data_IF_077196245605
#
_entry.id   IF_077196245605
#
_cell.length_a   1.000
_cell.length_b   1.000
_cell.length_c   1.000
_cell.angle_alpha   90.00
_cell.angle_beta   90.00
_cell.angle_gamma   90.00
#
_symmetry.space_group_name_H-M   'P 1'
#
loop_
_entity.id
_entity.type
_entity.pdbx_description
1 polymer ?
#
# COMPACT_ATOMS: atom_id res chain seq x y z
N UNK A 1 3.94 -18.52 -31.91
CA UNK A 1 3.66 -17.25 -32.89
C UNK A 1 2.73 -15.96 -32.18
N UNK A 2 3.39 -14.72 -32.40
CA UNK A 2 2.86 -13.53 -32.20
C UNK A 2 2.18 -13.19 -33.29
N UNK A 3 0.64 -12.51 -33.28
CA UNK A 3 -0.15 -11.94 -33.74
C UNK A 3 0.25 -10.34 -33.25
N UNK A 4 1.03 -9.73 -34.41
CA UNK A 4 1.41 -7.70 -34.50
C UNK A 4 0.73 -7.27 -35.15
N UNK A 5 -0.25 -6.34 -34.61
CA UNK A 5 -1.00 -5.00 -35.21
C UNK A 5 -0.26 -3.82 -35.08
N UNK A 6 -0.08 -3.65 -36.65
CA UNK A 6 0.41 -2.21 -36.63
C UNK A 6 -0.17 -1.13 -36.54
N UNK A 7 0.61 -0.15 -36.18
CA UNK A 7 0.11 1.38 -36.47
C UNK A 7 -0.95 1.61 -37.40
N UNK A 8 -0.96 1.38 -38.65
CA UNK A 8 -1.86 1.23 -39.52
C UNK A 8 -2.94 0.51 -39.90
N UNK A 9 -3.39 -0.50 -39.05
CA UNK A 9 -4.07 -1.28 -38.38
C UNK A 9 -3.58 -2.64 -39.83
N UNK A 10 -2.46 -3.29 -39.93
CA UNK A 10 -1.81 -4.15 -41.05
C UNK A 10 -1.97 -5.19 -39.64
N UNK A 11 -1.92 -6.43 -39.78
CA UNK A 11 -1.53 -7.31 -39.41
C UNK A 11 -0.69 -8.75 -39.60
N UNK A 12 0.26 -8.68 -39.12
CA UNK A 12 1.30 -9.64 -38.98
C UNK A 12 1.84 -10.62 -37.69
N UNK A 13 1.97 -12.28 -38.36
CA UNK A 13 2.13 -13.08 -37.45
C UNK A 13 3.48 -13.51 -37.60
N UNK A 14 3.91 -13.54 -36.36
CA UNK A 14 5.58 -13.50 -36.52
C UNK A 14 5.71 -15.21 -36.13
N UNK A 15 6.37 -15.92 -36.79
CA UNK A 15 6.68 -17.31 -36.12
C UNK A 15 8.32 -17.13 -35.66
N UNK A 16 8.19 -18.25 -34.66
CA UNK A 16 9.39 -18.13 -33.75
C UNK A 16 9.64 -19.43 -32.83
N UNK A 17 10.46 -20.70 -33.07
CA UNK A 17 10.89 -21.17 -32.28
C UNK A 17 11.82 -20.16 -30.89
N UNK A 18 11.53 -21.07 -29.73
CA UNK A 18 11.91 -20.38 -28.57
C UNK A 18 12.30 -22.01 -27.85
N UNK A 19 13.06 -21.98 -26.81
CA UNK A 19 13.39 -23.08 -25.71
C UNK A 19 12.20 -22.28 -24.42
N UNK A 20 11.71 -22.81 -23.64
CA UNK A 20 10.82 -23.00 -22.85
C UNK A 20 11.74 -21.49 -21.93
N UNK A 21 12.92 -21.58 -21.56
CA UNK A 21 13.61 -20.78 -20.39
C UNK A 21 13.85 -19.40 -21.10
N UNK A 22 13.56 -19.29 -22.60
CA UNK A 22 14.58 -18.62 -23.37
C UNK A 22 13.18 -16.92 -23.56
N UNK A 23 14.04 -15.99 -23.07
CA UNK A 23 13.06 -14.57 -23.57
C UNK A 23 12.48 -14.59 -24.55
N UNK A 24 11.13 -14.13 -24.58
CA UNK A 24 10.81 -13.45 -26.18
C UNK A 24 11.34 -12.40 -27.03
N UNK A 25 12.30 -11.46 -26.20
CA UNK A 25 13.03 -10.18 -27.23
C UNK A 25 12.45 -9.08 -27.14
N UNK A 26 11.16 -9.30 -26.77
CA UNK A 26 10.48 -7.48 -26.79
C UNK A 26 10.04 -6.94 -25.63
N UNK A 27 10.80 -6.06 -25.74
CA UNK A 27 10.94 -5.19 -25.09
C UNK A 27 9.36 -4.08 -25.12
N UNK A 28 9.26 -3.29 -23.57
CA UNK A 28 7.98 -2.66 -24.00
C UNK A 28 8.10 -1.05 -23.37
N UNK A 29 7.89 -0.10 -24.30
CA UNK A 29 8.59 1.33 -23.59
C UNK A 29 7.47 1.52 -22.50
N UNK A 30 6.61 1.01 -21.94
CA UNK A 30 5.82 0.82 -21.07
C UNK A 30 5.06 -0.51 -20.34
N UNK A 31 4.87 -0.13 -18.94
CA UNK A 31 4.41 -1.14 -18.08
C UNK A 31 2.89 -1.50 -19.14
N UNK A 32 2.28 -0.35 -18.97
CA UNK A 32 0.89 -0.60 -18.72
C UNK A 32 0.93 0.40 -20.74
N UNK A 33 1.11 0.31 -21.65
CA UNK A 33 1.01 0.67 -23.10
C UNK A 33 -0.17 1.35 -23.66
N UNK A 34 -1.24 1.21 -23.09
CA UNK A 34 -2.72 1.53 -23.12
C UNK A 34 -3.40 2.45 -22.14
N UNK A 35 -2.32 2.94 -21.61
CA UNK A 35 -2.12 4.68 -20.47
C UNK A 35 -2.52 3.60 -19.14
N UNK A 36 -2.35 4.69 -18.53
CA UNK A 36 -2.40 4.43 -16.79
C UNK A 36 -3.87 4.41 -16.49
N UNK A 37 -4.80 3.91 -15.81
CA UNK A 37 -5.92 4.22 -15.14
C UNK A 37 -5.93 4.87 -13.92
N UNK A 38 -6.55 6.33 -14.39
CA UNK A 38 -6.36 7.46 -12.98
C UNK A 38 -7.62 7.08 -12.29
N UNK A 39 -7.48 7.66 -11.30
CA UNK A 39 -7.99 7.61 -9.76
C UNK A 39 -8.97 8.78 -10.13
N UNK A 40 -10.22 8.49 -10.19
CA UNK A 40 -11.89 9.36 -10.03
C UNK A 40 -11.98 9.87 -8.81
N UNK A 41 -11.42 9.46 -7.31
CA UNK A 41 -12.18 9.92 -6.22
C UNK A 41 -11.18 11.30 -5.81
N UNK A 42 -11.95 11.71 -5.05
CA UNK A 42 -11.47 12.56 -4.72
C UNK A 42 -11.62 12.70 -2.75
N UNK A 43 -10.72 11.82 -2.50
CA UNK A 43 -10.81 11.44 -0.79
C UNK A 43 -10.16 12.76 -0.35
N UNK A 44 -10.61 12.99 0.76
CA UNK A 44 -10.13 13.59 2.19
C UNK A 44 -8.89 13.99 2.28
N UNK A 45 -7.74 12.78 2.36
CA UNK A 45 -7.09 11.93 2.73
C UNK A 45 -5.72 11.99 1.23
N UNK A 46 -6.18 12.07 -0.01
CA UNK A 46 -5.09 12.03 -0.71
C UNK A 46 -3.96 12.57 -1.05
N UNK A 47 -2.95 11.81 -0.60
CA UNK A 47 -1.64 12.38 -0.50
C UNK A 47 -0.92 13.04 -1.87
N UNK A 48 -1.95 12.86 -3.02
CA UNK A 48 -1.45 12.97 -4.37
C UNK A 48 -1.81 14.63 -4.81
N UNK A 49 -2.85 15.04 -4.39
CA UNK A 49 -3.38 16.21 -4.08
C UNK A 49 -2.77 17.46 -2.82
N UNK A 50 -1.41 16.47 -2.04
CA UNK A 50 -1.01 17.45 -1.36
C UNK A 50 0.33 17.56 -1.65
N UNK A 51 0.93 16.77 -2.57
CA UNK A 51 2.16 17.06 -3.35
C UNK A 51 2.43 18.64 -3.66
N UNK A 52 3.60 18.87 -3.25
CA UNK A 52 3.91 20.61 -3.63
C UNK A 52 3.79 20.66 -5.63
N UNK A 53 3.79 21.87 -5.67
CA UNK A 53 3.69 22.23 -7.37
C UNK A 53 4.84 22.34 -7.93
N UNK A 54 5.08 22.00 -8.92
CA UNK A 54 5.91 22.21 -9.74
C UNK A 54 7.10 21.14 -9.66
N UNK A 55 6.67 20.00 -8.71
CA UNK A 55 7.76 19.24 -8.59
C UNK A 55 6.95 17.67 -9.85
N UNK A 56 8.16 16.61 -10.03
CA UNK A 56 8.07 15.63 -11.12
C UNK A 56 6.59 15.16 -11.44
N UNK A 57 6.55 15.27 -12.73
CA UNK A 57 4.84 15.27 -13.26
C UNK A 57 4.89 13.28 -12.17
N UNK A 58 5.83 12.47 -12.50
CA UNK A 58 5.90 11.03 -12.24
C UNK A 58 5.15 11.13 -10.71
N UNK A 59 5.14 12.18 -9.58
CA UNK A 59 4.66 12.31 -8.40
C UNK A 59 3.21 12.85 -8.33
N UNK A 60 3.00 13.41 -9.47
CA UNK A 60 1.36 13.68 -9.58
C UNK A 60 0.47 12.54 -10.12
N UNK A 61 0.79 11.66 -10.81
CA UNK A 61 0.02 10.27 -11.50
C UNK A 61 -0.94 9.62 -10.09
N UNK A 62 -2.28 10.10 -10.41
CA UNK A 62 -3.05 9.55 -9.55
C UNK A 62 -3.74 8.13 -10.24
N UNK A 63 -2.75 7.09 -10.20
CA UNK A 63 -3.43 5.73 -10.40
C UNK A 63 -4.21 5.83 -9.20
N UNK A 64 -5.18 4.19 -10.07
CA UNK A 64 -6.25 3.66 -9.75
C UNK A 64 -6.02 2.22 -10.83
N UNK A 65 -5.06 1.97 -11.16
CA UNK A 65 -5.07 0.67 -12.14
C UNK A 65 -4.22 -0.61 -11.58
N UNK A 66 -5.02 -1.69 -11.47
CA UNK A 66 -4.93 -3.35 -10.76
C UNK A 66 -3.84 -4.25 -11.76
N UNK A 67 -3.33 -3.25 -12.74
CA UNK A 67 -1.87 -3.76 -13.33
C UNK A 67 -0.59 -3.38 -12.58
N UNK A 68 -0.97 -2.19 -12.58
CA UNK A 68 0.10 -1.55 -11.51
C UNK A 68 0.24 -2.40 -10.32
N UNK A 69 -0.97 -2.39 -9.46
CA UNK A 69 -1.08 -3.05 -8.69
C UNK A 69 -0.25 -4.62 -8.70
N UNK A 70 -0.67 -5.28 -9.39
CA UNK A 70 -0.09 -6.76 -9.79
C UNK A 70 1.43 -6.52 -9.74
N UNK A 71 2.05 -5.46 -10.93
CA UNK A 71 2.87 -5.33 -11.29
C UNK A 71 4.14 -4.95 -10.30
N UNK A 72 3.48 -3.92 -9.62
CA UNK A 72 4.20 -3.04 -9.07
C UNK A 72 4.28 -2.72 -6.91
N UNK A 73 2.97 -3.33 -6.51
CA UNK A 73 2.45 -3.16 -5.64
C UNK A 73 1.38 -1.45 -5.07
N UNK A 74 1.16 -1.37 -6.29
CA UNK A 74 0.52 0.06 -6.51
C UNK A 74 -1.02 -0.28 -5.27
N UNK A 75 -1.48 0.24 -4.62
CA UNK A 75 -2.89 0.57 -3.89
C UNK A 75 -3.90 1.29 -4.31
N UNK A 76 -5.03 -0.20 -4.98
CA UNK A 76 -5.96 0.51 -5.68
C UNK A 76 -6.86 0.84 -5.12
N UNK A 77 -8.34 1.26 -5.26
CA UNK A 77 -9.11 1.62 -4.39
C UNK A 77 -10.77 0.62 -5.14
N UNK A 78 -10.48 0.16 -5.97
CA UNK A 78 -11.38 -1.14 -6.58
C UNK A 78 -12.72 0.03 -7.31
N UNK A 79 -12.83 1.09 -7.07
CA UNK A 79 -14.05 2.10 -7.71
C UNK A 79 -13.73 1.84 -8.80
N UNK A 80 -12.87 2.23 -10.09
CA UNK A 80 -13.44 2.16 -10.89
C UNK A 80 -13.27 1.19 -11.74
N UNK A 81 -13.55 -0.28 -11.43
CA UNK A 81 -13.28 -1.79 -11.46
C UNK A 81 -14.82 -1.89 -12.63
N UNK A 82 -15.00 -2.61 -13.91
CA UNK A 82 -15.92 -3.52 -13.86
C UNK A 82 -16.08 -4.99 -14.00
N UNK A 83 -16.72 -5.47 -15.02
CA UNK A 83 -17.52 -6.93 -14.77
C UNK A 83 -15.71 -7.41 -15.59
N UNK A 84 -15.55 -6.81 -16.42
CA UNK A 84 -14.39 -7.15 -17.44
C UNK A 84 -12.81 -7.15 -17.35
N UNK A 85 -12.36 -6.33 -15.98
CA UNK A 85 -11.68 -6.13 -15.35
C UNK A 85 -11.29 -7.45 -14.14
N UNK A 86 -11.93 -7.53 -13.84
CA UNK A 86 -12.76 -8.74 -12.69
C UNK A 86 -12.27 -10.38 -13.68
N UNK A 87 -13.18 -10.37 -14.96
CA UNK A 87 -12.43 -11.48 -15.93
C UNK A 87 -11.40 -11.33 -16.36
N UNK A 88 -10.56 -9.89 -16.75
CA UNK A 88 -9.51 -10.55 -16.90
C UNK A 88 -8.30 -11.04 -15.94
N UNK A 89 -8.26 -9.92 -14.51
CA UNK A 89 -7.93 -10.38 -13.28
C UNK A 89 -8.03 -11.71 -12.93
N UNK A 90 -9.05 -12.34 -13.31
CA UNK A 90 -9.49 -14.40 -13.08
C UNK A 90 -8.75 -15.23 -14.23
N UNK A 91 -8.98 -14.58 -15.18
CA UNK A 91 -8.34 -15.38 -16.70
C UNK A 91 -6.52 -15.26 -16.06
N UNK A 92 -5.96 -14.02 -15.70
CA UNK A 92 -4.69 -13.93 -15.99
C UNK A 92 -4.03 -14.39 -14.72
N UNK A 93 -4.89 -14.84 -13.64
CA UNK A 93 -3.90 -14.79 -12.51
C UNK A 93 -3.33 -13.80 -11.86
N UNK A 94 -4.07 -12.46 -11.89
CA UNK A 94 -3.33 -11.02 -11.09
C UNK A 94 -3.42 -11.41 -9.69
N UNK A 95 -2.11 -11.98 -8.98
CA UNK A 95 -2.31 -11.93 -7.66
C UNK A 95 -0.87 -11.96 -6.80
N UNK A 96 -0.77 -11.28 -6.21
CA UNK A 96 -1.55 -10.83 -5.19
C UNK A 96 -1.47 -9.47 -5.79
N UNK A 97 -3.11 -8.76 -5.18
CA UNK A 97 -3.14 -7.07 -5.17
C UNK A 97 -2.72 -6.62 -4.13
N UNK A 98 -2.93 -5.18 -4.08
CA UNK A 98 -3.01 -4.17 -3.43
C UNK A 98 -4.38 -3.46 -3.21
N UNK A 99 -4.95 -3.39 -2.45
CA UNK A 99 -5.86 -2.76 -2.17
C UNK A 99 -6.41 -1.90 -0.98
N UNK A 100 -6.22 -0.48 -1.49
CA UNK A 100 -6.62 0.58 -0.46
C UNK A 100 -8.24 0.65 0.25
N UNK A 101 -8.38 0.15 1.16
CA UNK A 101 -9.67 -0.73 2.44
C UNK A 101 -10.37 0.93 2.83
N UNK A 102 -9.51 1.44 3.13
CA UNK A 102 -9.64 2.88 4.18
C UNK A 102 -10.64 2.76 5.73
N UNK A 103 -11.54 2.09 5.21
CA UNK A 103 -13.02 1.48 6.59
C UNK A 103 -13.69 0.43 5.67
N UNK A 104 -14.30 -0.52 6.41
CA UNK A 104 -15.24 -1.60 6.17
C UNK A 104 -16.59 -0.89 5.99
N UNK A 105 -16.57 0.21 7.03
CA UNK A 105 -18.01 1.02 6.67
C UNK A 105 -18.84 1.66 5.68
N UNK A 106 -19.47 0.56 4.74
CA UNK A 106 -19.97 1.29 3.63
C UNK A 106 -20.10 2.67 3.63
N UNK A 107 -20.93 3.35 4.18
CA UNK A 107 -21.58 4.91 4.18
C UNK A 107 -20.19 5.86 4.59
N UNK A 108 -19.11 5.44 5.64
CA UNK A 108 -17.96 6.12 5.68
C UNK A 108 -16.71 6.33 4.96
N UNK A 109 -17.10 4.49 4.08
CA UNK A 109 -16.08 4.77 3.25
C UNK A 109 -16.27 5.58 1.97
N UNK A 110 -17.67 5.30 1.69
CA UNK A 110 -18.35 6.27 0.36
C UNK A 110 -18.48 7.73 0.93
N UNK A 111 -18.26 8.13 1.71
CA UNK A 111 -17.91 9.69 2.39
C UNK A 111 -16.38 9.93 1.95
N UNK A 112 -15.14 8.95 2.41
CA UNK A 112 -14.24 9.19 2.70
C UNK A 112 -13.62 9.60 1.49
N UNK A 113 -14.03 8.87 0.58
CA UNK A 113 -13.51 8.69 -1.17
C UNK A 113 -14.15 10.27 -1.77
N UNK A 114 -15.24 10.48 -1.27
CA UNK A 114 -16.14 11.04 -2.10
C UNK A 114 -16.87 10.60 -3.23
N UNK A 115 -17.31 9.30 -3.04
CA UNK A 115 -17.68 8.21 -4.53
C UNK A 115 -18.48 7.36 -3.69
N UNK A 116 -19.91 7.40 -4.11
CA UNK A 116 -20.91 6.91 -3.49
C UNK A 116 -21.10 5.57 -3.75
N UNK A 117 -20.51 5.01 -4.74
CA UNK A 117 -20.38 3.44 -4.94
C UNK A 117 -19.28 3.15 -4.50
N UNK A 118 -18.11 3.37 -3.65
CA UNK A 118 -17.47 2.96 -2.73
C UNK A 118 -17.45 2.47 -1.62
N UNK A 119 -19.15 2.09 -1.37
CA UNK A 119 -19.08 1.59 0.15
C UNK A 119 -19.18 0.33 -0.43
N UNK A 120 -19.42 -0.40 -1.41
CA UNK A 120 -18.91 -1.85 -1.08
C UNK A 120 -17.64 -3.07 -1.33
N UNK A 121 -16.89 -2.01 -0.18
CA UNK A 121 -15.58 -3.03 -0.48
C UNK A 121 -15.58 -4.24 -0.29
N UNK A 122 -16.40 -4.64 0.91
CA UNK A 122 -16.45 -6.19 1.16
C UNK A 122 -16.74 -6.75 0.37
N UNK A 123 -17.85 -6.35 -0.98
CA UNK A 123 -18.18 -7.34 -1.70
C UNK A 123 -17.30 -7.06 -3.14
N UNK A 124 -16.72 -6.26 -3.09
CA UNK A 124 -15.77 -6.24 -4.55
C UNK A 124 -14.38 -7.25 -3.53
N UNK A 125 -13.63 -6.98 -2.50
CA UNK A 125 -13.41 -8.22 -1.98
C UNK A 125 -13.77 -10.10 -2.46
N UNK A 126 -14.96 -9.95 -1.97
CA UNK A 126 -15.13 -11.38 -2.20
C UNK A 126 -15.26 -12.01 -3.79
N UNK A 127 -15.40 -10.52 -4.52
CA UNK A 127 -15.42 -11.31 -6.09
C UNK A 127 -13.97 -11.27 -6.40
N UNK A 128 -12.80 -10.67 -5.70
CA UNK A 128 -10.83 -11.24 -5.81
C UNK A 128 -11.07 -12.44 -5.12
N UNK A 129 -11.65 -12.79 -3.82
CA UNK A 129 -11.24 -14.55 -3.47
C UNK A 129 -12.58 -15.98 -4.00
N UNK A 130 -13.33 -14.94 -4.52
CA UNK A 130 -14.08 -16.00 -5.74
C UNK A 130 -13.21 -16.42 -7.01
N UNK A 131 -12.20 -15.46 -7.39
CA UNK A 131 -11.27 -15.36 -8.26
C UNK A 131 -10.02 -16.18 -8.10
N UNK A 132 -9.67 -16.66 -6.77
CA UNK A 132 -8.65 -17.28 -5.97
C UNK A 132 -7.54 -16.22 -6.27
N UNK A 133 -7.83 -14.54 -6.35
CA UNK A 133 -6.80 -14.15 -6.04
C UNK A 133 -6.71 -13.41 -4.00
N UNK A 134 -5.49 -13.18 -4.33
CA UNK A 134 -5.27 -12.99 -2.66
C UNK A 134 -4.88 -11.17 -3.05
N UNK A 135 -4.56 -10.87 -1.69
CA UNK A 135 -4.65 -9.16 -1.89
C UNK A 135 -3.63 -9.08 -0.44
N UNK A 136 -3.14 -7.61 -0.46
CA UNK A 136 -2.66 -6.78 0.54
C UNK A 136 -3.42 -5.90 0.86
N UNK A 137 -3.75 -5.80 2.00
CA UNK A 137 -4.87 -4.25 2.53
C UNK A 137 -4.23 -3.31 3.11
N UNK A 138 -4.53 -2.00 2.97
CA UNK A 138 -4.41 -1.13 3.33
C UNK A 138 -5.39 0.04 4.05
N UNK A 139 -5.13 0.77 5.34
CA UNK A 139 -6.00 2.22 6.23
C UNK A 139 -4.99 3.14 5.87
N UNK A 140 -5.23 4.18 5.35
CA UNK A 140 -5.00 5.25 5.95
C UNK A 140 -5.92 5.78 7.19
N UNK A 141 -5.44 5.78 7.81
CA UNK A 141 -6.20 6.24 9.61
C UNK A 141 -5.95 7.65 9.50
N UNK A 142 -7.10 8.21 9.44
CA UNK A 142 -7.62 9.63 10.34
C UNK A 142 -8.00 9.90 11.40
N UNK A 143 -7.86 10.73 12.54
CA UNK A 143 -8.08 10.79 13.61
C UNK A 143 -9.64 11.47 13.30
N UNK A 144 -10.21 10.62 14.59
CA UNK A 144 -11.68 11.39 14.56
C UNK A 144 -12.54 10.82 13.52
N UNK A 145 -12.12 9.93 12.85
CA UNK A 145 -12.82 9.44 11.27
C UNK A 145 -13.24 8.24 11.34
N UNK A 146 -11.96 7.58 11.08
CA UNK A 146 -12.24 5.73 10.56
C UNK A 146 -11.55 5.04 11.82
N UNK A 147 -10.82 5.54 12.74
CA UNK A 147 -10.43 5.00 13.74
C UNK A 147 -10.98 4.90 15.00
N UNK A 148 -10.57 4.44 15.71
CA UNK A 148 -11.48 3.72 17.11
C UNK A 148 -12.27 2.51 16.85
N UNK A 149 -13.43 2.48 17.18
CA UNK A 149 -14.94 1.51 16.88
C UNK A 149 -14.80 1.15 15.10
N UNK A 150 -14.37 2.40 14.55
CA UNK A 150 -14.27 2.23 12.72
C UNK A 150 -13.06 1.48 12.29
N UNK A 151 -12.44 1.76 12.85
CA UNK A 151 -10.75 0.69 12.98
C UNK A 151 -10.69 -0.42 13.30
N UNK A 152 -11.53 -0.69 14.39
CA UNK A 152 -11.57 -1.89 15.09
C UNK A 152 -12.43 -2.82 14.45
N UNK A 153 -13.56 -2.24 13.88
CA UNK A 153 -14.47 -3.42 12.81
C UNK A 153 -13.78 -3.34 11.19
N UNK A 154 -13.16 -2.61 11.06
CA UNK A 154 -12.08 -2.95 9.88
C UNK A 154 -11.51 -3.84 10.03
N UNK A 155 -10.29 -3.84 11.05
CA UNK A 155 -9.94 -5.08 11.68
C UNK A 155 -10.44 -6.51 11.46
N UNK A 156 -11.81 -6.06 12.24
CA UNK A 156 -12.41 -7.83 12.28
C UNK A 156 -12.71 -8.39 11.36
N UNK A 157 -13.22 -7.41 10.12
CA UNK A 157 -13.86 -7.22 9.01
C UNK A 157 -12.89 -8.51 7.98
N UNK A 158 -11.71 -7.44 7.90
CA UNK A 158 -10.30 -7.88 6.73
C UNK A 158 -9.39 -9.32 7.57
N UNK A 159 -9.29 -9.28 9.03
CA UNK A 159 -9.42 -10.42 9.48
C UNK A 159 -9.90 -11.59 8.78
N UNK A 160 -11.43 -12.13 9.13
CA UNK A 160 -12.23 -12.60 8.71
C UNK A 160 -12.34 -13.33 7.28
N UNK A 161 -11.15 -12.36 6.29
CA UNK A 161 -11.29 -12.91 5.15
C UNK A 161 -9.85 -13.58 5.37
N UNK A 162 -9.20 -14.01 5.81
CA UNK A 162 -8.50 -14.97 5.85
C UNK A 162 -8.32 -16.32 5.15
N UNK A 163 -7.58 -17.08 3.99
CA UNK A 163 -6.30 -16.25 4.15
C UNK A 163 -6.23 -15.86 2.72
N UNK A 164 -7.26 -15.16 1.82
CA UNK A 164 -6.62 -13.98 0.89
C UNK A 164 -6.29 -13.08 1.36
N UNK A 165 -7.08 -11.86 1.85
CA UNK A 165 -6.36 -11.22 2.94
C UNK A 165 -4.95 -11.21 3.56
N UNK A 166 -4.00 -11.13 3.00
CA UNK A 166 -2.44 -11.27 3.31
C UNK A 166 -1.48 -10.88 4.63
N UNK A 167 -2.31 -9.30 4.58
CA UNK A 167 -1.62 -8.25 5.39
C UNK A 167 -3.20 -7.14 5.34
N UNK A 168 -2.79 -6.51 6.46
CA UNK A 168 -3.60 -5.24 6.73
C UNK A 168 -2.41 -4.10 7.47
N UNK A 169 -1.75 -3.02 6.36
CA UNK A 169 -1.18 -1.92 7.01
C UNK A 169 -2.26 -0.94 7.15
N UNK A 170 -1.49 -0.15 8.53
CA UNK A 170 -2.34 0.95 8.67
C UNK A 170 -1.34 2.26 9.04
N UNK A 171 -1.66 3.13 8.63
CA UNK A 171 -0.94 4.63 8.28
C UNK A 171 -1.51 5.41 8.03
N UNK A 172 -0.67 6.78 9.35
CA UNK A 172 -1.13 7.84 9.58
C UNK A 172 -1.49 8.58 8.11
N UNK A 173 -2.72 9.34 8.72
CA UNK A 173 -3.06 10.57 7.21
C UNK A 173 -1.67 11.14 6.94
N UNK A 174 -0.81 11.90 6.17
CA UNK A 174 0.02 12.87 6.26
C UNK A 174 -0.49 13.74 5.68
N UNK A 175 -0.37 15.58 6.52
CA UNK A 175 -0.83 16.27 5.85
C UNK A 175 0.26 17.31 5.61
N UNK A 176 0.05 17.91 4.61
CA UNK A 176 1.12 18.76 3.73
C UNK A 176 0.62 20.62 3.87
N UNK A 177 1.35 21.89 4.05
CA UNK A 177 0.91 22.60 3.55
C UNK A 177 0.20 22.86 2.44
N UNK A 178 0.13 21.99 1.01
CA UNK A 178 0.02 22.25 0.17
C UNK A 178 -1.48 21.83 -0.08
N UNK A 179 -1.79 20.91 0.75
CA UNK A 179 -3.33 20.94 1.36
C UNK A 179 -4.30 21.80 0.63
N UNK A 180 -4.79 21.56 -0.37
CA UNK A 180 -6.23 22.74 -0.36
C UNK A 180 -7.68 22.18 -0.45
N UNK A 181 -7.54 20.47 0.28
CA UNK A 181 -9.37 20.20 0.79
C UNK A 181 -9.23 20.72 2.25
N UNK A 182 -10.60 21.58 1.59
CA UNK A 182 -11.38 22.31 2.83
C UNK A 182 -11.83 21.07 4.42
N UNK A 183 -11.96 20.29 4.25
CA UNK A 183 -12.23 19.07 5.13
C UNK A 183 -11.69 18.72 6.39
N UNK A 184 -11.66 19.02 7.55
CA UNK A 184 -11.01 19.13 8.73
C UNK A 184 -10.11 18.19 9.16
N UNK A 185 -9.02 17.71 8.47
CA UNK A 185 -8.16 16.74 9.17
C UNK A 185 -7.34 16.77 9.87
N UNK A 186 -7.02 16.19 10.92
CA UNK A 186 -5.98 16.64 11.84
C UNK A 186 -4.88 15.69 12.03
N UNK A 187 -3.89 15.59 12.22
CA UNK A 187 -2.87 14.69 12.82
C UNK A 187 -2.75 14.09 13.56
N UNK A 188 -2.43 12.87 13.91
CA UNK A 188 -2.44 12.03 15.28
C UNK A 188 -0.85 12.96 16.01
N UNK A 189 -2.14 13.21 17.41
CA UNK A 189 -1.14 13.37 18.63
C UNK A 189 -0.23 12.31 19.11
N UNK A 190 0.45 12.68 20.42
CA UNK A 190 1.25 11.48 21.05
C UNK A 190 0.39 10.65 21.27
N UNK A 191 -0.60 10.94 22.22
CA UNK A 191 -1.42 10.35 23.20
C UNK A 191 -2.53 9.34 22.15
N UNK A 192 -2.66 10.12 20.74
CA UNK A 192 -3.71 9.09 19.95
C UNK A 192 -3.07 8.01 19.08
N UNK A 193 -1.29 8.26 18.76
CA UNK A 193 -1.07 7.61 18.02
C UNK A 193 -0.47 6.48 19.14
N UNK A 194 -0.41 6.46 20.47
CA UNK A 194 -0.22 5.57 21.39
C UNK A 194 -1.36 4.69 21.42
N UNK A 195 -2.77 5.46 21.84
CA UNK A 195 -4.28 4.72 21.61
C UNK A 195 -4.37 3.26 20.53
N UNK A 196 -3.37 4.06 19.34
CA UNK A 196 -3.88 3.10 18.17
C UNK A 196 -2.58 1.74 18.31
N UNK A 197 -1.54 1.44 18.77
CA UNK A 197 -0.36 0.87 19.15
C UNK A 197 -1.39 -0.20 20.14
N UNK A 198 -2.06 1.01 21.38
CA UNK A 198 -2.78 -0.04 22.45
C UNK A 198 -3.84 -0.59 21.90
N UNK A 199 -4.55 -0.13 21.08
CA UNK A 199 -5.63 -0.90 19.88
C UNK A 199 -5.15 -2.38 19.17
N UNK A 200 -4.26 -2.08 18.38
CA UNK A 200 -3.59 -3.14 17.69
C UNK A 200 -3.16 -3.79 18.15
N UNK A 201 -2.23 -3.53 19.55
CA UNK A 201 -1.57 -5.04 19.68
C UNK A 201 -2.11 -6.18 20.25
N UNK A 202 -3.01 -6.18 20.85
CA UNK A 202 -3.79 -7.49 21.13
C UNK A 202 -4.33 -8.13 19.99
N UNK A 203 -4.77 -7.64 18.82
CA UNK A 203 -4.68 -8.14 17.23
C UNK A 203 -3.62 -8.70 16.95
N UNK A 204 -2.54 -8.29 16.96
CA UNK A 204 -1.20 -8.86 16.38
C UNK A 204 -1.23 -9.63 17.01
N UNK A 205 -0.83 -10.18 18.55
CA UNK A 205 -0.65 -10.89 19.15
C UNK A 205 -1.89 -12.18 19.49
N UNK A 206 -3.15 -12.16 18.92
CA UNK A 206 -4.08 -13.06 18.78
C UNK A 206 -3.38 -13.60 17.41
N UNK A 207 -3.47 -13.02 16.74
CA UNK A 207 -2.89 -13.07 14.88
C UNK A 207 -1.49 -14.39 15.03
N UNK A 208 -0.85 -13.76 15.86
CA UNK A 208 0.47 -14.63 15.69
C UNK A 208 0.13 -15.97 16.91
N UNK A 209 -0.76 -16.02 17.93
CA UNK A 209 -1.22 -17.54 18.51
C UNK A 209 -2.11 -18.14 17.33
N UNK A 210 -2.62 -17.81 16.48
CA UNK A 210 -3.46 -18.59 15.67
C UNK A 210 -2.97 -18.90 14.65
N UNK A 211 -1.84 -18.06 13.81
CA UNK A 211 -1.28 -18.26 12.87
C UNK A 211 0.21 -18.32 12.33
N UNK A 212 1.22 -17.69 13.30
CA UNK A 212 2.16 -17.32 13.73
C UNK A 212 2.73 -16.40 12.56
N UNK A 213 2.20 -15.22 12.43
CA UNK A 213 2.16 -14.18 12.21
C UNK A 213 1.52 -12.57 12.17
N UNK A 214 2.09 -11.69 12.23
CA UNK A 214 1.76 -10.65 12.89
C UNK A 214 0.53 -10.19 12.06
N UNK A 215 0.16 -10.24 10.90
CA UNK A 215 -0.97 -9.58 9.67
C UNK A 215 -1.20 -8.36 9.74
N UNK A 216 -1.04 -8.26 10.79
CA UNK A 216 -1.66 -6.31 11.16
C UNK A 216 -0.29 -5.62 11.50
N UNK A 217 -0.19 -4.73 10.37
CA UNK A 217 0.99 -3.63 10.56
C UNK A 217 0.87 -2.37 11.23
N UNK A 218 1.34 -1.86 11.69
CA UNK A 218 1.64 0.29 12.17
C UNK A 218 2.58 0.42 11.40
N UNK A 219 2.69 1.83 10.84
CA UNK A 219 3.21 2.53 9.95
C UNK A 219 4.34 3.21 11.37
N UNK A 220 6.06 2.99 10.68
CA UNK A 220 6.80 3.48 11.80
C UNK A 220 6.59 4.88 12.47
N UNK A 221 5.87 5.47 11.74
CA UNK A 221 5.68 7.31 12.46
C UNK A 221 4.84 7.00 13.15
N UNK A 222 3.63 5.68 13.19
CA UNK A 222 2.95 5.30 14.65
C UNK A 222 3.64 5.34 16.21
N UNK A 223 5.11 4.79 16.02
CA UNK A 223 6.34 4.49 16.77
C UNK A 223 6.59 5.76 17.97
N UNK A 224 6.82 6.48 16.31
CA UNK A 224 8.06 7.72 16.33
C UNK A 224 6.75 8.78 17.36
N UNK A 225 5.80 9.22 16.42
CA UNK A 225 4.63 9.77 17.47
C UNK A 225 4.28 9.14 18.82
N UNK A 226 4.25 8.39 18.86
CA UNK A 226 4.36 7.86 20.61
C UNK A 226 5.09 7.73 21.43
N UNK A 227 6.36 8.13 20.80
CA UNK A 227 7.56 8.06 21.59
C UNK A 227 8.02 6.85 22.03
N UNK A 228 7.79 5.51 21.63
CA UNK A 228 7.53 4.13 21.13
C UNK A 228 8.97 3.91 20.53
N UNK A 229 9.86 2.84 20.92
CA UNK A 229 10.60 1.93 19.89
C UNK A 229 9.58 0.98 18.86
N UNK A 230 10.22 0.87 17.74
CA UNK A 230 9.31 0.25 16.73
C UNK A 230 9.55 -1.09 17.27
N UNK A 231 8.87 -2.08 16.63
CA UNK A 231 9.00 -3.65 17.23
C UNK A 231 10.55 -4.07 16.76
N UNK A 232 10.50 -5.12 16.98
CA UNK A 232 11.74 -6.23 16.70
C UNK A 232 11.69 -6.92 14.97
N UNK A 233 12.07 -7.44 14.52
CA UNK A 233 12.09 -7.63 12.80
C UNK A 233 11.44 -8.91 13.05
N UNK A 234 11.13 -9.60 13.75
CA UNK A 234 10.45 -10.82 13.92
C UNK A 234 9.02 -10.23 13.91
N UNK A 235 8.33 -9.40 14.19
CA UNK A 235 6.89 -9.01 14.16
C UNK A 235 6.58 -8.41 12.83
N UNK A 236 7.64 -8.16 11.67
CA UNK A 236 7.35 -7.83 10.73
C UNK A 236 6.92 -8.83 9.04
N UNK A 237 7.39 -10.16 9.45
CA UNK A 237 7.22 -11.28 9.07
C UNK A 237 7.85 -11.48 7.75
N UNK A 238 9.06 -10.46 7.27
CA UNK A 238 9.34 -10.86 6.23
C UNK A 238 9.50 -9.48 5.56
N UNK A 239 8.41 -8.20 6.70
CA UNK A 239 8.53 -7.12 5.86
C UNK A 239 7.41 -6.74 4.74
N UNK A 240 6.41 -7.58 4.25
CA UNK A 240 5.59 -7.31 3.09
C UNK A 240 5.19 -6.10 3.15
N UNK A 241 5.19 -5.22 3.98
CA UNK A 241 4.45 -3.32 3.81
C UNK A 241 5.46 -2.72 3.96
N UNK A 242 6.88 -2.53 3.12
CA UNK A 242 7.82 -1.86 3.17
C UNK A 242 7.47 -0.59 2.65
N UNK A 243 6.92 -0.37 1.49
CA UNK A 243 6.49 0.89 0.62
C UNK A 243 5.45 1.70 1.52
N UNK A 244 4.84 1.33 2.56
CA UNK A 244 3.79 2.01 3.32
C UNK A 244 4.77 2.35 4.58
N UNK A 245 6.34 2.36 4.44
CA UNK A 245 6.98 2.98 5.65
C UNK A 245 6.43 2.27 6.94
N UNK A 246 6.47 0.46 6.88
CA UNK A 246 6.17 -0.21 7.97
C UNK A 246 7.26 -1.04 8.01
N UNK A 247 8.32 -0.78 8.97
CA UNK A 247 9.34 -2.23 9.32
C UNK A 247 10.73 -1.33 8.77
N UNK A 248 10.30 0.06 7.92
CA UNK A 248 11.62 0.49 7.16
C UNK A 248 12.40 0.71 8.24
N UNK A 249 12.67 1.33 9.17
CA UNK A 249 13.61 1.74 10.69
C UNK A 249 14.31 0.33 11.06
N UNK A 250 13.20 -0.43 11.21
CA UNK A 250 14.01 -1.74 11.73
C UNK A 250 14.78 -2.34 10.92
N UNK A 251 14.21 -2.69 9.66
CA UNK A 251 15.05 -2.94 8.60
C UNK A 251 16.38 -2.43 8.04
N UNK A 252 16.64 -0.93 8.44
CA UNK A 252 17.84 -0.25 8.47
C UNK A 252 18.55 -0.09 9.68
N UNK A 253 17.92 -0.20 10.55
CA UNK A 253 19.14 -1.00 12.25
C UNK A 253 19.38 -1.42 11.92
N UNK A 254 18.96 -3.20 11.26
CA UNK A 254 19.52 -4.17 10.69
C UNK A 254 20.37 -4.86 9.77
N UNK A 255 20.65 -3.78 8.61
CA UNK A 255 21.90 -3.35 7.81
C UNK A 255 22.80 -2.29 8.04
N UNK A 256 22.22 -1.63 9.34
CA UNK A 256 23.27 -0.68 9.79
C UNK A 256 24.40 -1.60 10.96
N UNK A 257 23.86 -2.61 11.73
CA UNK A 257 24.02 -3.22 12.28
C UNK A 257 24.90 -4.29 12.01
N UNK A 258 24.52 -5.10 10.38
CA UNK A 258 24.99 -5.90 9.86
C UNK A 258 26.37 -5.36 9.33
N UNK A 259 26.30 -4.18 8.89
CA UNK A 259 27.68 -3.27 7.98
C UNK A 259 28.52 -2.86 9.43
N UNK A 260 28.40 -2.83 10.53
CA UNK A 260 28.80 -2.20 11.35
C UNK A 260 30.05 -3.43 11.52
N UNK A 261 29.84 -4.58 11.77
CA UNK A 261 30.41 -6.09 11.59
C UNK A 261 31.49 -5.82 10.40
N UNK A 262 31.60 -5.10 9.31
CA UNK A 262 31.74 -5.14 8.28
C UNK A 262 32.70 -4.22 8.05
N UNK A 263 32.91 -2.83 8.60
CA UNK A 263 32.96 -1.59 8.19
C UNK A 263 34.57 -1.27 9.02
N UNK A 264 35.30 -0.75 7.99
CA UNK A 264 36.64 -0.14 8.43
C UNK A 264 36.30 1.63 8.95
N UNK A 265 36.66 2.18 9.84
CA UNK A 265 36.53 3.20 10.26
C UNK A 265 36.89 4.06 9.01
N UNK A 266 36.06 4.84 8.46
CA UNK A 266 35.87 6.28 7.66
C UNK A 266 36.74 7.32 8.38
N UNK A 267 37.37 8.23 8.22
CA UNK A 267 37.97 9.44 9.35
C UNK A 267 37.39 10.53 9.07
N UNK A 268 36.43 10.51 7.64
CA UNK A 268 35.89 11.42 6.79
C UNK A 268 34.73 12.14 7.91
N UNK A 269 34.65 13.33 8.08
CA UNK A 269 33.09 14.06 8.66
C UNK A 269 31.93 13.99 7.57
N UNK A 270 31.04 13.19 8.02
CA UNK A 270 29.49 13.80 6.72
C UNK A 270 28.78 13.95 7.66
N UNK A 271 27.95 15.02 6.83
CA UNK A 271 26.55 16.06 7.11
C UNK A 271 25.95 14.90 6.38
N UNK A 272 24.84 14.45 7.90
CA UNK A 272 23.09 13.61 7.21
C UNK A 272 22.15 14.55 7.10
N UNK A 273 21.67 14.58 6.10
CA UNK A 273 20.10 15.44 5.91
C UNK A 273 19.03 14.67 6.12
N UNK A 274 18.32 14.75 6.88
CA UNK A 274 17.05 13.72 7.73
C UNK A 274 15.70 14.51 7.68
N UNK A 275 15.05 13.74 7.61
CA UNK A 275 13.59 14.15 8.38
C UNK A 275 13.80 14.08 10.06
N UNK A 276 12.95 14.59 10.42
CA UNK A 276 12.81 15.06 12.03
C UNK A 276 11.89 13.63 12.80
N UNK A 277 11.41 13.10 12.25
CA UNK A 277 11.09 12.15 13.00
C UNK A 277 12.00 10.35 12.83
N UNK A 278 13.02 10.56 11.80
CA UNK A 278 13.99 9.42 11.80
C UNK A 278 14.93 10.14 12.11
N UNK A 279 15.18 11.27 12.66
CA UNK A 279 16.78 11.93 13.15
C UNK A 279 17.00 11.27 14.58
N UNK A 280 16.17 10.88 15.54
CA UNK A 280 16.59 10.02 16.61
C UNK A 280 17.29 9.01 16.27
N UNK A 281 16.63 8.23 15.52
CA UNK A 281 17.56 6.39 15.24
C UNK A 281 18.81 6.74 14.73
N UNK A 282 19.00 7.95 13.82
CA UNK A 282 20.41 8.39 13.31
C UNK A 282 21.45 9.14 13.86
N UNK A 283 21.20 9.25 15.50
CA UNK A 283 21.98 10.05 16.55
C UNK A 283 22.91 8.67 17.14
#
# INVERSE_FOLDING_TARGET
ELLVEHADGTQECIAFDKDYDEELGVEFESAVFDGIRECANHCYFCFVDMIAPHMRHSLSVKDDDYRLSFLYGNFVTLTNMGEADYARIARLHLSPLYVSVQCTNPVLRAEMLRCSWAGDILGQLARLEAAGVEYHTQVVLCAGLNDGEELERTIRDITARRPHALSLAIVPVGLTKHRTDPFPLVQFDRDGAARVIDQVEPWQEKMRAEEGRTFIYLADEFYFLAGREVPPAAMYDGFPQLDNGIGLTRSFIGEWDAAKECGAACGARLAVVSGTAVAPVLA
#
